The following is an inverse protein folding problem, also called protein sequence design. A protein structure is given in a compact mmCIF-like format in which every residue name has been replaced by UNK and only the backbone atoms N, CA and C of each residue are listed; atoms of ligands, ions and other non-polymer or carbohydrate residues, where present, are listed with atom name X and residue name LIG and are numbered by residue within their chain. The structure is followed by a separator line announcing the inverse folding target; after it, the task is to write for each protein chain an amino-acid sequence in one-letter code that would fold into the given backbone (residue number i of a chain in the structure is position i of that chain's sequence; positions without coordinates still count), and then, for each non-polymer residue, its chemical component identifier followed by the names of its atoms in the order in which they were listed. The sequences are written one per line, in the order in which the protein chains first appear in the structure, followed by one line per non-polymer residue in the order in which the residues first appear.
data_IF_661603252003
#
_entry.id   IF_661603252003
#
_cell.length_a   1.000
_cell.length_b   1.000
_cell.length_c   1.000
_cell.angle_alpha   90.00
_cell.angle_beta   90.00
_cell.angle_gamma   90.00
#
_symmetry.space_group_name_H-M   'P 1'
#
loop_
_entity.id
_entity.type
_entity.pdbx_description
1 polymer ?
#
# COMPACT_ATOMS: atom_id res chain seq x y z
N UNK A 1 -11.28 20.30 9.57
CA UNK A 1 -12.15 19.86 8.93
C UNK A 1 -12.44 19.30 7.57
N UNK A 2 -13.09 18.59 7.19
CA UNK A 2 -13.14 18.04 5.68
C UNK A 2 -14.48 18.72 5.11
N UNK A 3 -14.20 18.98 3.78
CA UNK A 3 -15.50 19.76 3.36
C UNK A 3 -16.68 18.70 3.24
N UNK A 4 -18.27 18.96 3.09
CA UNK A 4 -19.37 18.22 2.92
C UNK A 4 -18.87 18.08 1.27
N UNK A 5 -19.47 16.80 1.04
CA UNK A 5 -19.51 16.53 -0.82
C UNK A 5 -19.26 14.60 -0.71
N UNK A 6 -19.66 14.40 -1.64
CA UNK A 6 -19.49 13.19 -1.98
C UNK A 6 -18.17 13.02 -3.49
N UNK A 7 -17.51 11.92 -3.38
CA UNK A 7 -16.56 11.21 -3.99
C UNK A 7 -16.38 9.89 -4.35
N UNK A 8 -16.41 9.58 -5.91
CA UNK A 8 -16.40 7.71 -6.33
C UNK A 8 -15.61 7.74 -7.19
N UNK A 9 -14.85 6.46 -7.23
CA UNK A 9 -13.83 6.30 -8.38
C UNK A 9 -13.50 4.80 -8.09
N UNK A 10 -13.10 4.24 -9.27
CA UNK A 10 -12.30 2.84 -9.57
C UNK A 10 -10.35 2.84 -9.79
N UNK A 11 -10.12 1.88 -9.31
CA UNK A 11 -9.04 1.78 -9.54
C UNK A 11 -8.26 0.65 -9.98
N UNK A 12 -7.62 0.32 -11.09
CA UNK A 12 -7.42 -1.23 -10.82
C UNK A 12 -6.24 -1.43 -11.32
N UNK A 13 -6.17 -2.77 -10.08
CA UNK A 13 -5.46 -3.68 -9.78
C UNK A 13 -5.09 -4.59 -10.61
N UNK A 14 -3.21 -4.56 -10.85
CA UNK A 14 -2.81 -4.86 -11.86
C UNK A 14 -2.74 -6.78 -11.37
N UNK A 15 -3.02 -7.70 -12.10
CA UNK A 15 -2.97 -9.35 -12.42
C UNK A 15 -3.09 -9.66 -13.19
N UNK A 16 -2.81 -10.98 -13.01
CA UNK A 16 -2.82 -12.06 -14.43
C UNK A 16 -3.63 -12.72 -14.62
N UNK A 17 -5.24 -12.54 -14.48
CA UNK A 17 -6.06 -13.43 -13.99
C UNK A 17 -6.85 -12.52 -15.27
N UNK A 18 -7.03 -13.96 -16.81
CA UNK A 18 -7.63 -13.68 -17.86
C UNK A 18 -8.85 -12.94 -17.80
N UNK A 19 -9.81 -13.32 -16.78
CA UNK A 19 -10.84 -12.52 -16.69
C UNK A 19 -10.61 -10.86 -16.45
N UNK A 20 -9.77 -10.74 -15.58
CA UNK A 20 -9.77 -9.25 -15.67
C UNK A 20 -8.19 -8.66 -16.11
N UNK A 21 -8.53 -8.35 -17.86
CA UNK A 21 -7.00 -7.88 -18.62
C UNK A 21 -6.71 -6.61 -18.24
N UNK A 22 -7.26 -6.05 -18.01
CA UNK A 22 -6.72 -4.30 -17.26
C UNK A 22 -7.09 -4.17 -16.07
N UNK A 23 -6.62 -5.37 -15.07
CA UNK A 23 -6.77 -5.39 -14.00
C UNK A 23 -8.31 -5.35 -12.95
N UNK A 24 -7.83 -5.96 -11.42
CA UNK A 24 -8.90 -6.11 -10.95
C UNK A 24 -9.78 -4.63 -10.53
N UNK A 25 -11.14 -4.76 -10.51
CA UNK A 25 -11.93 -3.27 -10.44
C UNK A 25 -11.98 -2.78 -9.14
N UNK A 26 -11.07 -1.51 -8.56
CA UNK A 26 -11.43 -1.77 -6.94
C UNK A 26 -12.24 -0.61 -7.02
N UNK A 27 -13.51 -0.75 -6.63
CA UNK A 27 -14.40 0.57 -6.73
C UNK A 27 -14.56 1.37 -4.71
N UNK A 28 -14.40 2.42 -4.98
CA UNK A 28 -14.77 3.05 -3.59
C UNK A 28 -15.50 4.50 -3.62
N UNK A 29 -16.83 4.75 -3.11
CA UNK A 29 -17.67 6.05 -2.95
C UNK A 29 -17.37 6.46 -1.74
N UNK A 30 -17.01 7.45 -1.34
CA UNK A 30 -16.95 8.38 0.00
C UNK A 30 -17.84 9.63 0.14
N UNK A 31 -18.49 9.79 0.88
CA UNK A 31 -19.59 10.40 1.05
C UNK A 31 -19.14 11.25 2.96
N UNK A 32 -18.85 12.46 2.48
CA UNK A 32 -18.46 13.72 3.89
C UNK A 32 -19.65 13.97 3.82
N UNK A 33 -19.77 13.76 5.54
CA UNK A 33 -21.61 14.57 6.05
C UNK A 33 -20.47 15.52 7.83
N UNK A 34 -20.56 16.50 7.02
CA UNK A 34 -19.51 17.45 8.65
C UNK A 34 -20.88 17.74 9.57
N UNK A 35 -22.10 17.95 8.95
CA UNK A 35 -23.44 18.10 9.98
C UNK A 35 -23.38 16.90 11.00
N UNK A 36 -23.94 16.23 10.46
CA UNK A 36 -24.01 15.37 11.61
C UNK A 36 -22.54 13.82 11.78
N UNK A 37 -20.96 14.39 11.34
CA UNK A 37 -19.96 14.29 11.91
C UNK A 37 -19.82 13.31 11.48
N UNK A 38 -20.07 12.56 9.76
CA UNK A 38 -20.22 10.97 9.76
C UNK A 38 -19.23 11.06 7.92
N UNK A 39 -18.72 10.43 8.02
CA UNK A 39 -18.04 9.77 6.41
C UNK A 39 -18.26 8.22 6.23
N UNK A 40 -18.83 8.30 5.18
CA UNK A 40 -19.53 7.10 4.83
C UNK A 40 -19.09 6.44 3.56
N UNK A 41 -18.46 5.25 3.57
CA UNK A 41 -17.52 4.23 2.67
C UNK A 41 -18.41 3.52 2.27
N UNK A 42 -18.94 3.64 0.92
CA UNK A 42 -19.69 2.14 0.30
C UNK A 42 -18.54 1.47 -0.58
N UNK A 43 -18.55 0.78 -0.75
CA UNK A 43 -17.64 -0.75 -1.10
C UNK A 43 -18.82 -1.74 -1.71
N UNK A 44 -19.91 -1.57 -1.90
CA UNK A 44 -20.66 -2.58 -2.54
C UNK A 44 -21.07 -3.10 -3.63
N UNK A 45 -19.74 -2.47 -4.24
CA UNK A 45 -19.74 -2.60 -6.07
C UNK A 45 -18.56 -3.08 -6.47
N UNK A 46 -17.91 -3.51 -5.45
CA UNK A 46 -16.37 -4.28 -6.00
C UNK A 46 -17.07 -5.67 -6.40
N UNK A 47 -15.97 -6.15 -7.18
CA UNK A 47 -15.87 -7.54 -7.73
C UNK A 47 -16.26 -8.49 -7.01
N UNK A 48 -16.64 -10.16 -6.72
CA UNK A 48 -16.56 -11.21 -6.16
C UNK A 48 -15.08 -11.69 -5.89
N UNK A 49 -14.97 -12.59 -4.75
CA UNK A 49 -13.97 -13.35 -4.93
C UNK A 49 -12.76 -13.72 -5.79
N UNK A 50 -11.67 -13.60 -5.57
CA UNK A 50 -10.85 -13.46 -6.70
C UNK A 50 -10.50 -15.20 -6.15
N UNK A 51 -9.52 -15.88 -7.00
CA UNK A 51 -8.94 -16.89 -6.89
C UNK A 51 -7.41 -16.93 -6.78
N UNK A 52 -7.00 -15.75 -5.72
CA UNK A 52 -5.82 -15.15 -5.50
C UNK A 52 -5.87 -15.09 -4.25
N UNK A 53 -5.23 -15.03 -3.71
CA UNK A 53 -4.72 -14.77 -2.05
C UNK A 53 -4.74 -13.64 -1.77
N UNK A 54 -5.40 -12.26 -2.32
CA UNK A 54 -5.36 -11.05 -2.29
C UNK A 54 -6.80 -10.47 -1.33
N UNK A 55 -7.96 -11.25 -1.23
CA UNK A 55 -9.03 -10.98 -1.12
C UNK A 55 -9.25 -10.53 0.49
N UNK A 56 -9.22 -9.18 1.01
CA UNK A 56 -9.74 -8.47 1.92
C UNK A 56 -10.50 -9.00 2.57
N UNK A 57 -9.84 -9.44 3.70
CA UNK A 57 -11.13 -9.07 4.89
C UNK A 57 -11.65 -8.26 5.32
N UNK A 58 -12.73 -8.88 6.36
CA UNK A 58 -13.37 -7.58 7.02
C UNK A 58 -13.04 -6.78 7.88
N UNK A 59 -12.08 -7.24 8.48
CA UNK A 59 -11.43 -6.75 9.28
C UNK A 59 -10.46 -5.99 9.01
N UNK A 60 -9.51 -6.37 7.62
CA UNK A 60 -8.43 -5.65 6.95
C UNK A 60 -9.00 -4.63 5.95
N UNK A 61 -10.13 -4.76 5.52
CA UNK A 61 -10.61 -3.64 4.94
C UNK A 61 -11.29 -2.23 5.72
N UNK A 62 -11.61 -2.68 6.89
CA UNK A 62 -12.60 -1.32 8.11
C UNK A 62 -11.01 -1.09 8.28
N UNK A 63 -10.23 -1.94 8.80
CA UNK A 63 -9.00 -0.90 8.70
C UNK A 63 -8.02 -0.11 7.42
N UNK A 64 -8.24 -0.41 6.48
CA UNK A 64 -7.94 0.64 5.35
C UNK A 64 -8.61 1.67 5.41
N UNK A 65 -9.76 1.42 5.36
CA UNK A 65 -11.41 2.68 5.30
C UNK A 65 -10.25 3.52 6.40
N UNK A 66 -10.62 3.23 7.48
CA UNK A 66 -10.41 3.69 8.86
C UNK A 66 -8.63 4.56 9.10
N UNK A 67 -7.63 4.10 8.37
CA UNK A 67 -6.68 4.51 8.32
C UNK A 67 -6.67 5.83 7.59
N UNK A 68 -6.97 5.10 5.84
CA UNK A 68 -6.79 5.94 5.30
C UNK A 68 -7.66 7.55 5.27
N UNK A 69 -9.03 7.55 6.28
CA UNK A 69 -9.34 8.44 6.06
C UNK A 69 -8.25 9.66 7.32
N UNK A 70 -8.11 8.85 8.51
CA UNK A 70 -7.24 9.30 9.56
C UNK A 70 -5.75 9.87 9.30
N UNK A 71 -5.51 8.95 7.84
CA UNK A 71 -3.99 9.74 7.28
C UNK A 71 -4.71 11.51 6.73
N UNK A 72 -5.77 11.29 5.93
CA UNK A 72 -6.15 12.58 5.46
C UNK A 72 -6.72 13.76 6.70
N UNK A 73 -7.32 13.41 8.13
CA UNK A 73 -7.95 14.01 8.84
C UNK A 73 -6.77 14.43 9.91
N UNK A 74 -5.39 14.31 9.70
CA UNK A 74 -4.17 14.34 10.52
C UNK A 74 -3.82 14.01 11.57
N UNK A 75 -2.69 14.49 12.45
CA UNK A 75 -2.45 14.23 13.69
C UNK A 75 -3.50 14.37 14.84
N UNK A 76 -3.95 15.69 14.82
CA UNK A 76 -5.06 15.87 15.62
C UNK A 76 -6.11 15.23 16.17
N UNK A 77 -6.69 14.76 15.50
CA UNK A 77 -7.60 13.17 15.96
C UNK A 77 -6.85 12.14 15.94
N UNK A 78 -7.20 11.94 17.64
CA UNK A 78 -6.82 10.85 18.05
C UNK A 78 -6.85 9.32 17.30
N UNK A 79 -6.53 8.43 17.09
CA UNK A 79 -6.63 7.21 16.57
C UNK A 79 -7.16 6.13 17.48
N UNK A 80 -8.56 6.34 18.01
CA UNK A 80 -9.49 5.79 18.96
C UNK A 80 -11.07 5.38 18.66
N UNK A 81 -11.49 4.82 19.33
CA UNK A 81 -12.76 4.22 19.07
C UNK A 81 -13.70 5.40 19.02
N UNK A 82 -13.85 6.34 19.48
CA UNK A 82 -14.47 7.12 19.14
C UNK A 82 -14.16 8.12 17.86
N UNK A 83 -13.33 8.25 17.71
CA UNK A 83 -12.90 8.61 15.58
C UNK A 83 -13.56 7.27 14.88
N UNK A 84 -13.75 6.27 15.11
CA UNK A 84 -13.30 4.98 14.46
C UNK A 84 -15.13 4.98 14.25
N UNK A 85 -15.99 5.49 14.97
CA UNK A 85 -17.59 5.28 15.31
C UNK A 85 -17.78 6.51 13.81
N UNK A 86 -17.32 7.01 13.37
CA UNK A 86 -17.35 8.54 12.67
C UNK A 86 -17.22 8.29 11.26
N UNK A 87 -16.62 6.89 11.24
CA UNK A 87 -16.37 6.03 9.69
C UNK A 87 -17.05 5.23 9.91
N UNK A 88 -18.26 5.17 8.51
CA UNK A 88 -19.29 3.66 8.37
C UNK A 88 -18.67 3.16 7.24
N UNK A 89 -18.81 2.09 7.16
CA UNK A 89 -18.47 1.52 5.76
C UNK A 89 -19.40 0.49 5.72
N UNK A 90 -19.64 0.40 4.18
CA UNK A 90 -20.73 -0.69 3.57
C UNK A 90 -20.04 -1.46 2.56
N UNK A 91 -19.97 -2.38 3.15
CA UNK A 91 -19.74 -3.25 2.27
C UNK A 91 -20.53 -5.12 2.20
N UNK A 92 -20.16 -6.00 1.06
CA UNK A 92 -20.71 -6.87 0.75
C UNK A 92 -20.24 -8.28 0.72
N UNK A 93 -21.01 -9.37 1.30
CA UNK A 93 -20.48 -10.71 1.32
C UNK A 93 -19.87 -11.08 0.08
N UNK A 94 -18.85 -11.97 -0.38
CA UNK A 94 -18.72 -12.31 -1.53
C UNK A 94 -17.76 -11.53 -2.03
N UNK A 95 -17.24 -10.47 -1.44
CA UNK A 95 -16.55 -9.23 -2.41
C UNK A 95 -15.57 -9.53 -2.23
N UNK A 96 -14.42 -8.77 -3.25
CA UNK A 96 -12.86 -9.16 -3.14
C UNK A 96 -12.38 -8.12 -1.73
N UNK A 97 -12.99 -7.13 -2.13
CA UNK A 97 -12.81 -6.16 -1.20
C UNK A 97 -14.27 -6.04 -0.27
N UNK A 98 -14.33 -6.52 1.53
CA UNK A 98 -15.31 -6.48 2.24
C UNK A 98 -15.58 -7.74 3.10
N UNK A 99 -16.00 -8.42 2.72
CA UNK A 99 -16.63 -10.14 3.55
C UNK A 99 -16.45 -11.55 2.67
N UNK A 100 -15.29 -11.50 2.18
CA UNK A 100 -14.79 -12.94 1.60
C UNK A 100 -15.22 -13.72 2.16
N UNK A 101 -15.86 -15.16 1.48
CA UNK A 101 -16.61 -15.92 1.43
C UNK A 101 -15.63 -17.28 1.16
N UNK A 102 -15.37 -18.45 2.07
CA UNK A 102 -14.56 -19.76 1.75
C UNK A 102 -14.98 -20.26 0.72
N UNK A 103 -14.08 -20.96 -0.29
CA UNK A 103 -12.60 -21.25 0.21
C UNK A 103 -11.90 -19.72 -0.34
N UNK A 104 -12.20 -18.38 -0.70
CA UNK A 104 -11.04 -17.34 -0.98
C UNK A 104 -9.97 -16.92 0.32
N UNK A 105 -8.96 -16.95 -0.40
CA UNK A 105 -7.59 -16.90 0.58
C UNK A 105 -7.08 -15.19 0.19
N UNK A 106 -6.69 -15.09 1.65
CA UNK A 106 -6.20 -13.72 2.35
C UNK A 106 -5.26 -13.30 2.32
N UNK A 107 -4.35 -14.23 2.18
CA UNK A 107 -2.74 -14.67 2.86
C UNK A 107 -1.54 -13.24 2.28
N UNK A 108 -2.25 -12.63 1.21
CA UNK A 108 -1.44 -11.76 0.31
C UNK A 108 -1.67 -9.85 0.55
N UNK A 109 -3.41 -10.38 1.22
CA UNK A 109 -4.31 -9.10 1.57
C UNK A 109 -3.34 -7.66 1.88
N UNK A 110 -3.04 -7.64 3.23
CA UNK A 110 -2.10 -7.04 3.47
C UNK A 110 -1.37 -5.94 2.94
N UNK A 111 -0.18 -6.69 2.11
CA UNK A 111 0.48 -6.42 1.50
C UNK A 111 0.27 -5.65 -0.21
N UNK A 112 -0.88 -6.25 -0.52
CA UNK A 112 -0.71 -6.11 -1.86
C UNK A 112 -2.10 -5.39 -2.18
N UNK A 113 -3.02 -6.11 -2.02
CA UNK A 113 -5.12 -5.20 -2.27
C UNK A 113 -4.73 -4.20 -1.01
N UNK A 114 -4.24 -4.19 0.45
CA UNK A 114 -5.00 -3.14 1.15
C UNK A 114 -4.00 -1.87 0.60
N UNK A 115 -2.75 -2.09 0.51
CA UNK A 115 -1.91 -0.60 -0.01
C UNK A 115 -2.69 -0.14 -1.33
N UNK A 116 -3.03 -1.06 -2.03
CA UNK A 116 -3.71 -0.16 -3.44
C UNK A 116 -5.21 0.43 -2.94
N UNK A 117 -5.69 -0.21 -2.29
CA UNK A 117 -7.01 0.60 -2.27
C UNK A 117 -6.93 1.58 -0.95
N UNK A 118 -5.67 1.66 0.04
CA UNK A 118 -6.12 2.76 1.03
C UNK A 118 -5.58 3.98 0.15
N UNK A 119 -4.34 3.37 -0.67
CA UNK A 119 -4.09 4.70 -1.63
C UNK A 119 -5.14 5.11 -2.97
N UNK A 120 -6.10 4.22 -3.18
CA UNK A 120 -6.79 4.76 -3.93
C UNK A 120 -7.97 5.57 -2.96
N UNK A 121 -8.54 5.07 -2.06
CA UNK A 121 -9.14 6.27 -0.86
C UNK A 121 -8.45 7.82 -1.00
N UNK A 122 -6.97 7.32 -0.55
CA UNK A 122 -6.24 8.90 -0.78
C UNK A 122 -6.19 9.80 -1.67
N UNK A 123 -6.58 9.32 -2.74
CA UNK A 123 -6.09 9.50 -4.25
C UNK A 123 -7.98 10.43 -4.33
N UNK A 124 -8.97 9.65 -3.60
CA UNK A 124 -10.37 9.97 -3.84
C UNK A 124 -10.41 11.18 -3.17
N UNK A 125 -10.01 11.50 -1.94
CA UNK A 125 -9.55 12.43 -1.13
C UNK A 125 -8.86 13.67 -1.80
N UNK A 126 -7.68 13.56 -2.35
CA UNK A 126 -7.10 14.50 -3.08
C UNK A 126 -8.60 15.28 -3.62
N UNK A 127 -9.21 13.87 -5.05
CA UNK A 127 -10.27 14.66 -5.48
C UNK A 127 -11.25 15.59 -5.22
N UNK A 128 -11.69 15.18 -3.79
CA UNK A 128 -12.58 15.78 -3.13
C UNK A 128 -12.57 17.29 -2.88
N UNK A 129 -10.95 18.01 -2.18
CA UNK A 129 -10.57 18.88 -2.71
C UNK A 129 -9.13 19.25 -2.16
N UNK A 130 -8.04 20.13 -3.06
CA UNK A 130 -6.81 20.54 -2.88
C UNK A 130 -6.32 20.13 -1.74
N UNK A 131 -5.29 19.96 -1.60
CA UNK A 131 -4.54 20.06 0.08
C UNK A 131 -4.74 18.48 0.73
N UNK A 132 -6.36 17.66 0.53
CA UNK A 132 -6.26 16.61 0.90
C UNK A 132 -6.00 15.23 0.63
N UNK A 133 -5.80 14.27 1.03
CA UNK A 133 -4.75 12.97 0.58
C UNK A 133 -3.50 13.18 -0.52
N UNK A 134 -3.70 12.55 -1.16
CA UNK A 134 -2.24 12.60 -2.03
C UNK A 134 -2.73 11.44 -3.46
N UNK A 135 -1.22 11.62 -4.16
CA UNK A 135 -1.76 11.23 -5.40
C UNK A 135 -1.48 9.59 -5.19
N UNK A 136 -1.66 8.67 -5.98
CA UNK A 136 -1.41 7.39 -6.25
C UNK A 136 -0.08 6.91 -5.38
N UNK A 137 0.09 6.05 -4.27
CA UNK A 137 1.38 5.42 -4.20
C UNK A 137 1.80 4.04 -4.90
N UNK A 138 2.83 3.86 -4.58
CA UNK A 138 3.40 2.08 -4.88
C UNK A 138 2.60 1.23 -4.31
N UNK A 139 2.33 0.23 -5.00
CA UNK A 139 1.68 -0.98 -4.32
C UNK A 139 2.36 -2.40 -4.43
N UNK A 140 2.17 -2.90 -3.27
CA UNK A 140 2.89 -4.45 -3.09
C UNK A 140 4.09 -3.86 -2.63
N UNK A 141 4.90 -4.88 -2.00
CA UNK A 141 6.18 -4.99 -1.33
C UNK A 141 7.09 -5.34 -2.23
N UNK A 142 8.00 -4.18 -2.27
CA UNK A 142 8.90 -4.08 -3.13
C UNK A 142 10.10 -4.99 -3.06
N UNK A 143 10.98 -5.57 -3.79
CA UNK A 143 12.22 -6.46 -3.49
C UNK A 143 12.93 -5.88 -2.46
N UNK A 144 13.10 -4.73 -2.50
CA UNK A 144 13.88 -4.01 -0.92
C UNK A 144 13.18 -4.75 0.00
N UNK A 145 12.14 -4.88 0.13
CA UNK A 145 11.06 -5.64 1.30
C UNK A 145 10.91 -7.25 1.35
N UNK A 146 11.72 -8.01 0.92
CA UNK A 146 11.26 -9.17 0.68
C UNK A 146 11.23 -9.93 1.75
N UNK A 147 10.59 -10.84 1.79
CA UNK A 147 10.82 -12.42 2.60
C UNK A 147 12.36 -13.11 2.41
N UNK A 148 12.92 -13.33 2.95
CA UNK A 148 14.33 -13.96 2.56
C UNK A 148 14.33 -15.33 3.53
N UNK A 149 14.84 -16.42 2.77
CA UNK A 149 15.19 -18.09 2.92
C UNK A 149 15.96 -18.58 2.54
N UNK A 150 16.53 -19.39 3.61
CA UNK A 150 17.79 -20.45 3.18
C UNK A 150 18.20 -20.90 4.14
N UNK A 151 19.75 -21.24 3.73
CA UNK A 151 20.91 -22.03 5.04
C UNK A 151 21.67 -20.68 5.74
N UNK A 152 21.30 -20.90 7.28
CA UNK A 152 22.69 -19.71 7.38
C UNK A 152 23.83 -20.16 7.80
N UNK A 153 24.92 -20.54 7.65
CA UNK A 153 26.24 -20.70 7.51
C UNK A 153 26.93 -20.45 9.01
N UNK A 154 27.07 -19.29 9.20
CA UNK A 154 27.11 -18.28 10.17
C UNK A 154 26.32 -18.82 11.36
N UNK A 155 25.44 -19.61 11.72
CA UNK A 155 24.62 -19.64 12.63
C UNK A 155 24.33 -21.70 12.52
N UNK A 156 25.53 -21.81 12.14
CA UNK A 156 25.34 -23.48 12.10
C UNK A 156 24.62 -24.48 10.87
N UNK A 157 24.45 -23.55 10.11
CA UNK A 157 23.44 -24.29 8.87
C UNK A 157 22.61 -24.21 8.81
N UNK A 158 21.68 -23.66 9.83
CA UNK A 158 20.12 -24.23 10.29
C UNK A 158 19.26 -23.12 9.36
N UNK A 159 18.31 -23.69 9.13
CA UNK A 159 17.22 -22.85 8.07
C UNK A 159 16.90 -21.98 8.83
N UNK A 160 16.60 -21.17 7.95
CA UNK A 160 16.40 -19.76 8.28
C UNK A 160 14.61 -19.10 7.73
N UNK A 161 13.92 -18.45 7.93
CA UNK A 161 13.35 -17.14 7.36
C UNK A 161 12.89 -16.05 7.84
N UNK A 162 13.17 -14.73 7.67
CA UNK A 162 12.83 -13.71 7.69
C UNK A 162 12.40 -12.56 6.53
N UNK A 163 12.25 -11.49 7.32
CA UNK A 163 11.81 -10.06 6.54
C UNK A 163 13.00 -9.47 6.11
N UNK A 164 13.69 -8.72 4.81
CA UNK A 164 14.34 -7.89 4.91
C UNK A 164 13.70 -6.46 4.68
N UNK A 165 14.01 -5.53 5.15
CA UNK A 165 13.69 -4.08 4.74
C UNK A 165 15.04 -3.43 4.87
N UNK A 166 15.04 -2.91 3.17
CA UNK A 166 16.54 -2.11 2.74
C UNK A 166 15.67 -1.71 1.37
N UNK A 167 16.62 -0.36 1.48
CA UNK A 167 16.11 0.70 0.00
C UNK A 167 14.87 1.69 0.50
N UNK A 168 14.45 1.94 -0.29
CA UNK A 168 13.63 3.00 -0.14
C UNK A 168 12.19 2.92 -0.92
N UNK A 169 11.02 2.86 -0.20
CA UNK A 169 10.01 3.17 -0.94
C UNK A 169 9.32 4.04 -0.58
N UNK A 170 9.34 4.90 -1.94
CA UNK A 170 8.81 6.24 -2.52
C UNK A 170 7.40 6.33 -1.99
N UNK A 171 7.06 7.62 -1.32
CA UNK A 171 5.73 7.76 -1.25
C UNK A 171 5.37 9.13 -1.82
N UNK A 172 3.86 8.94 -2.33
CA UNK A 172 3.00 9.72 -3.23
C UNK A 172 3.47 11.61 -2.75
N UNK A 173 3.08 12.18 -4.13
CA UNK A 173 2.93 13.81 -3.69
C UNK A 173 1.38 13.79 -3.03
N UNK A 174 1.67 14.84 -2.38
CA UNK A 174 0.15 15.37 -1.46
C UNK A 174 0.26 16.66 -2.13
N UNK A 175 -1.25 17.36 -2.04
CA UNK A 175 -1.73 18.58 -1.96
C UNK A 175 -0.69 19.74 -1.42
N UNK A 176 0.23 19.68 -0.61
CA UNK A 176 0.80 20.24 0.18
C UNK A 176 2.45 20.10 0.75
N UNK A 177 2.71 18.86 -0.12
CA UNK A 177 4.27 18.52 -0.29
C UNK A 177 4.54 17.57 -0.64
N UNK A 178 5.78 17.47 -1.85
CA UNK A 178 6.61 16.35 -2.20
C UNK A 178 6.40 15.23 -1.52
N UNK A 179 6.68 13.92 -2.33
CA UNK A 179 6.57 12.61 -1.34
C UNK A 179 7.86 12.03 -0.73
N UNK A 180 7.64 11.37 0.53
CA UNK A 180 8.86 11.14 1.15
C UNK A 180 9.51 9.95 0.91
N UNK A 181 10.53 10.05 0.47
CA UNK A 181 11.83 8.86 0.24
C UNK A 181 11.48 7.73 0.83
N UNK A 182 11.25 7.66 2.22
CA UNK A 182 10.98 6.83 3.11
C UNK A 182 9.71 6.53 3.38
N UNK A 183 8.97 6.60 3.06
CA UNK A 183 7.35 6.57 3.45
C UNK A 183 6.52 5.62 3.78
N UNK A 184 7.18 4.58 3.13
CA UNK A 184 6.06 3.07 2.70
C UNK A 184 5.43 3.16 2.30
N UNK A 185 4.41 1.97 1.97
CA UNK A 185 3.07 2.25 1.36
C UNK A 185 2.19 2.75 2.44
N UNK A 186 1.23 3.18 1.72
CA UNK A 186 0.34 4.14 1.69
C UNK A 186 -0.59 3.21 2.90
N UNK A 187 -0.43 2.25 2.86
CA UNK A 187 -1.18 1.13 4.17
C UNK A 187 -0.34 1.45 5.29
N UNK A 188 0.97 1.34 5.72
CA UNK A 188 2.13 1.62 6.73
C UNK A 188 2.41 3.46 7.16
N UNK A 189 1.67 3.88 6.99
CA UNK A 189 1.61 5.60 7.27
C UNK A 189 2.71 5.82 7.44
N UNK A 190 4.03 5.23 6.61
CA UNK A 190 5.47 5.55 6.89
C UNK A 190 5.92 5.18 8.47
N UNK A 191 5.45 3.93 9.18
CA UNK A 191 5.77 3.40 10.45
C UNK A 191 6.76 2.42 10.33
N UNK A 192 7.44 2.07 8.99
CA UNK A 192 8.65 0.72 8.94
C UNK A 192 9.58 1.29 8.92
N UNK A 193 10.68 1.09 9.59
CA UNK A 193 11.96 1.61 9.42
C UNK A 193 12.38 0.46 9.24
N UNK A 194 13.61 1.05 8.27
CA UNK A 194 14.66 0.09 7.43
C UNK A 194 15.87 -0.36 8.12
N UNK A 195 16.15 -1.24 7.73
CA UNK A 195 17.55 -1.96 8.10
C UNK A 195 18.34 -1.43 8.03
N UNK A 196 19.88 -1.49 8.51
CA UNK A 196 21.20 -1.07 8.10
C UNK A 196 21.55 -2.14 6.98
N UNK A 197 22.62 -1.54 6.06
CA UNK A 197 22.77 -2.53 4.99
C UNK A 197 23.86 -3.50 6.05
N UNK A 198 24.78 -3.06 7.02
CA UNK A 198 25.20 -4.10 8.00
C UNK A 198 24.68 -5.03 8.99
N UNK A 199 23.71 -4.20 9.35
CA UNK A 199 22.59 -5.54 9.96
C UNK A 199 21.53 -6.49 9.37
N UNK A 200 21.72 -5.79 7.70
CA UNK A 200 21.33 -6.69 6.59
C UNK A 200 21.93 -7.65 6.26
N UNK A 201 23.81 -7.10 6.02
CA UNK A 201 24.54 -8.90 5.94
C UNK A 201 25.07 -9.60 7.08
N UNK A 202 24.72 -8.65 8.47
CA UNK A 202 25.48 -9.57 9.43
C UNK A 202 23.98 -10.18 9.84
N UNK A 203 23.24 -10.23 9.41
CA UNK A 203 22.06 -11.26 9.79
C UNK A 203 21.47 -12.26 8.44
N UNK A 204 22.04 -11.61 7.57
CA UNK A 204 21.75 -12.78 6.00
C UNK A 204 23.08 -13.03 5.58
N UNK A 205 23.41 -14.29 5.06
CA UNK A 205 23.94 -14.68 4.17
C UNK A 205 24.30 -13.69 1.87
N UNK A 206 24.05 -12.53 2.57
CA UNK A 206 23.96 -11.44 1.43
C UNK A 206 25.17 -10.31 1.49
N UNK A 207 25.46 -9.93 0.44
CA UNK A 207 26.40 -8.26 0.38
C UNK A 207 25.64 -7.57 -0.44
N UNK A 208 25.77 -6.57 0.07
CA UNK A 208 24.65 -5.57 -0.69
C UNK A 208 25.83 -5.03 -1.45
N UNK A 209 25.66 -4.36 -2.43
CA UNK A 209 26.47 -3.68 -3.41
C UNK A 209 26.07 -2.17 -3.71
N UNK A 210 24.77 -2.06 -3.80
CA UNK A 210 24.79 -0.79 -3.77
C UNK A 210 23.34 -0.68 -3.52
N UNK A 211 23.08 0.82 -3.18
CA UNK A 211 21.59 1.13 -2.30
C UNK A 211 21.87 2.84 -2.95
N UNK A 212 20.85 3.51 -3.88
CA UNK A 212 21.07 4.53 -4.51
C UNK A 212 19.70 5.26 -4.96
N UNK A 213 19.62 6.22 -4.50
CA UNK A 213 18.14 6.88 -5.08
C UNK A 213 18.38 6.72 -6.71
N UNK A 214 17.05 6.61 -7.48
CA UNK A 214 17.44 6.84 -9.02
C UNK A 214 16.86 8.01 -9.44
N UNK A 215 17.83 8.19 -10.33
CA UNK A 215 17.87 9.77 -10.98
C UNK A 215 16.85 9.67 -11.99
N UNK A 216 16.27 10.76 -12.25
CA UNK A 216 14.84 11.27 -12.86
C UNK A 216 13.54 10.23 -13.18
N UNK A 217 13.58 9.92 -11.42
CA UNK A 217 12.49 9.08 -11.35
C UNK A 217 11.25 9.21 -10.60
N UNK A 218 11.22 10.66 -10.37
CA UNK A 218 10.30 11.11 -9.49
C UNK A 218 9.04 11.52 -10.35
N UNK A 219 8.03 11.30 -9.83
CA UNK A 219 6.37 11.51 -10.96
C UNK A 219 6.33 13.12 -10.83
N UNK A 220 6.25 13.56 -12.07
CA UNK A 220 6.26 15.28 -11.93
C UNK A 220 4.80 15.68 -11.90
N UNK A 221 4.57 17.30 -11.52
CA UNK A 221 3.61 17.68 -11.09
C UNK A 221 3.93 19.46 -10.30
N UNK A 222 2.82 19.73 -9.57
CA UNK A 222 2.83 20.48 -9.13
C UNK A 222 3.91 20.40 -7.67
N UNK A 223 3.33 19.41 -6.75
CA UNK A 223 4.20 18.52 -5.82
C UNK A 223 4.71 16.93 -6.75
N UNK A 224 5.76 16.84 -6.48
CA UNK A 224 6.41 15.61 -6.80
C UNK A 224 6.18 14.35 -5.89
N UNK A 225 6.39 13.01 -6.88
CA UNK A 225 6.14 11.72 -6.32
C UNK A 225 7.74 12.00 -5.68
N UNK A 226 7.82 10.97 -4.97
CA UNK A 226 9.45 10.55 -4.62
C UNK A 226 10.12 9.96 -5.65
N UNK A 227 11.44 10.04 -5.77
CA UNK A 227 12.25 9.56 -6.49
C UNK A 227 11.82 7.31 -5.91
N UNK A 228 12.12 7.51 -7.07
CA UNK A 228 12.50 5.15 -6.72
C UNK A 228 14.07 4.95 -6.41
N UNK A 229 13.86 3.76 -5.50
CA UNK A 229 15.60 3.47 -5.41
C UNK A 229 16.60 2.03 -6.27
N UNK A 230 16.98 1.83 -6.39
CA UNK A 230 17.50 1.01 -6.88
C UNK A 230 18.57 0.22 -5.33
N UNK A 231 18.39 -1.01 -5.21
CA UNK A 231 19.53 -2.08 -4.41
C UNK A 231 19.76 -2.97 -5.36
N UNK A 232 21.54 -3.13 -5.12
CA UNK A 232 22.10 -4.71 -5.87
C UNK A 232 22.16 -5.53 -4.55
N UNK A 233 22.16 -6.62 -4.81
CA UNK A 233 22.78 -7.52 -3.65
C UNK A 233 22.97 -9.12 -4.23
N UNK A 234 23.70 -9.59 -3.51
CA UNK A 234 24.49 -10.90 -4.16
C UNK A 234 24.50 -12.12 -3.08
N UNK A 235 23.98 -13.48 -3.18
CA UNK A 235 24.47 -14.46 -2.15
C UNK A 235 25.79 -14.41 -1.85
N UNK A 236 26.18 -14.83 -0.38
CA UNK A 236 27.03 -14.74 0.41
C UNK A 236 27.78 -16.05 0.89
N UNK A 237 28.35 -16.98 -0.08
CA UNK A 237 28.96 -18.27 0.40
C UNK A 237 27.21 -19.06 1.00
N UNK A 238 26.11 -18.92 0.59
CA UNK A 238 24.90 -19.72 0.70
C UNK A 238 24.19 -19.48 -0.51
N UNK A 239 23.35 -20.18 -0.67
CA UNK A 239 22.05 -20.74 -1.02
C UNK A 239 21.06 -19.54 -0.50
N UNK A 240 20.33 -17.92 -1.26
CA UNK A 240 19.02 -17.77 -0.78
C UNK A 240 18.15 -17.70 -1.45
N UNK A 241 16.63 -17.82 -0.99
CA UNK A 241 15.79 -17.70 -1.78
C UNK A 241 14.94 -16.16 -1.67
N UNK A 242 14.51 -15.56 -2.06
CA UNK A 242 13.67 -14.25 -1.97
C UNK A 242 12.33 -14.18 -2.53
N UNK A 243 11.18 -13.98 -1.86
CA UNK A 243 10.00 -13.54 -2.17
C UNK A 243 9.42 -11.98 -1.86
N UNK A 244 8.85 -11.85 -3.10
CA UNK A 244 8.71 -10.49 -2.89
C UNK A 244 7.45 -10.68 -3.90
N UNK A 245 6.25 -9.66 -3.43
CA UNK A 245 4.89 -9.37 -4.13
C UNK A 245 4.72 -7.62 -4.44
N UNK A 246 5.53 -7.45 -5.69
CA UNK A 246 5.53 -6.41 -6.47
C UNK A 246 3.91 -6.14 -7.23
N UNK A 247 3.61 -4.93 -7.46
CA UNK A 247 2.84 -4.81 -8.26
C UNK A 247 3.25 -2.98 -8.55
N UNK A 248 2.65 -2.27 -9.78
CA UNK A 248 2.18 -0.92 -9.87
C UNK A 248 3.59 -1.11 -11.99
N UNK A 249 4.13 -2.15 -11.74
CA UNK A 249 4.61 -2.75 -12.81
C UNK A 249 4.16 -2.74 -14.71
N UNK A 250 3.04 -2.56 -14.71
CA UNK A 250 1.89 -2.40 -15.91
C UNK A 250 0.79 -1.38 -15.50
N UNK A 251 0.44 -1.28 -14.18
CA UNK A 251 -0.68 -0.15 -13.68
C UNK A 251 0.24 0.76 -13.18
N UNK A 252 1.34 1.59 -13.65
CA UNK A 252 2.16 2.79 -12.69
C UNK A 252 1.43 3.58 -11.55
N UNK A 253 1.67 4.14 -10.53
CA UNK A 253 1.28 4.65 -9.52
C UNK A 253 0.67 6.29 -10.89
N UNK A 254 0.02 6.40 -10.55
CA UNK A 254 -1.00 8.03 -11.36
C UNK A 254 -0.74 8.83 -10.20
N UNK A 255 -0.76 9.82 -10.84
CA UNK A 255 -0.84 11.55 -10.37
C UNK A 255 -2.44 11.90 -10.16
N UNK A 256 -2.90 13.60 -9.53
CA UNK A 256 -4.46 13.38 -9.22
C UNK A 256 -4.37 14.84 -9.56
N UNK A 257 -5.60 15.53 -10.13
CA UNK A 257 -6.14 16.69 -10.60
C UNK A 257 -5.00 17.30 -11.90
N UNK A 258 -4.57 16.29 -12.59
CA UNK A 258 -3.39 16.64 -13.82
C UNK A 258 -1.94 16.60 -13.76
N UNK A 259 -1.85 15.84 -12.17
CA UNK A 259 -0.01 15.61 -12.08
C UNK A 259 0.35 13.86 -12.85
#
# INVERSE_FOLDING_TARGET
KLPAGKVEGTYFYETDLPEYPEGIPVHAEIDVDPANGKIRIDLTRNVDNVPLGINMTESTTLASCRMATLNVLGSEIPRCSGAFRCIEVTMREGAVIGKPKMPAATCAATSNLCSAFASHLHALYAKLQPGLGSAYGTVGVPASASVISGRAPRYGDKDYVNQILMGYWGGPATGKSDGWLTCGSASTQGAISQSSVEVSELQHPIIVEKLSIRQDSSGAGQFQGSPGATISFYANKASVRFIFYSGSREIPPRGVRGG
#
